data_IF_125996957170
#
_entry.id   IF_125996957170
#
_cell.length_a   1.000
_cell.length_b   1.000
_cell.length_c   1.000
_cell.angle_alpha   90.00
_cell.angle_beta   90.00
_cell.angle_gamma   90.00
#
_symmetry.space_group_name_H-M   'P 1'
#
loop_
_entity.id
_entity.type
_entity.pdbx_description
1 polymer ?
#
# COMPACT_ATOMS: atom_id res chain seq x y z
N UNK A 1 8.95 -11.58 10.19
CA UNK A 1 8.14 -11.79 8.63
C UNK A 1 7.90 -10.24 8.27
N UNK A 2 7.73 -10.24 7.18
CA UNK A 2 7.16 -9.12 6.08
C UNK A 2 6.23 -9.86 4.84
N UNK A 3 5.31 -9.13 5.11
CA UNK A 3 4.25 -8.95 4.07
C UNK A 3 3.54 -7.70 3.58
N UNK A 4 4.39 -7.64 2.17
CA UNK A 4 4.19 -6.50 1.47
C UNK A 4 2.83 -6.81 0.59
N UNK A 5 2.81 -4.96 -0.08
CA UNK A 5 1.65 -4.62 -0.44
C UNK A 5 1.16 -5.23 -2.25
N UNK A 6 0.44 -4.74 -2.93
CA UNK A 6 0.28 -5.31 -4.24
C UNK A 6 1.39 -5.20 -5.04
N UNK A 7 2.25 -5.48 -4.89
CA UNK A 7 3.54 -5.69 -5.75
C UNK A 7 4.33 -6.80 -6.51
N UNK A 8 4.14 -6.81 -7.49
CA UNK A 8 4.50 -7.63 -8.64
C UNK A 8 6.35 -7.89 -8.82
N UNK A 9 7.08 -7.35 -8.04
CA UNK A 9 8.56 -7.35 -8.37
C UNK A 9 9.18 -8.11 -7.40
N UNK A 10 8.16 -8.83 -6.30
CA UNK A 10 8.71 -10.08 -5.29
C UNK A 10 10.09 -9.40 -4.18
N UNK A 11 11.29 -9.94 -3.25
CA UNK A 11 11.48 -9.64 -2.45
C UNK A 11 12.58 -8.81 -2.97
N UNK A 12 13.15 -8.79 -4.13
CA UNK A 12 14.80 -8.01 -4.62
C UNK A 12 14.63 -6.16 -4.21
N UNK A 13 13.47 -5.70 -4.68
CA UNK A 13 13.56 -4.01 -4.46
C UNK A 13 13.62 -4.08 -2.56
N UNK A 14 12.59 -4.61 -1.46
CA UNK A 14 12.75 -4.60 -0.22
C UNK A 14 14.00 -4.86 -0.06
N UNK A 15 14.44 -5.52 -0.38
CA UNK A 15 16.23 -6.14 -0.12
C UNK A 15 16.94 -4.96 -0.23
N UNK A 16 16.79 -4.14 -1.28
CA UNK A 16 17.63 -2.91 -2.27
C UNK A 16 17.12 -1.98 -1.35
N UNK A 17 16.24 -1.77 -0.93
CA UNK A 17 15.73 -0.95 -0.09
C UNK A 17 16.10 -0.38 1.06
N UNK A 18 16.50 -1.79 2.03
CA UNK A 18 16.89 -1.95 3.09
C UNK A 18 18.84 -1.91 2.97
N UNK A 19 19.33 -2.22 1.78
CA UNK A 19 20.92 -2.27 1.67
C UNK A 19 21.04 -0.79 1.12
N UNK A 20 20.08 0.05 0.64
CA UNK A 20 20.29 1.36 0.40
C UNK A 20 20.72 2.13 1.51
N UNK A 21 20.52 1.84 2.87
CA UNK A 21 20.02 2.25 3.87
C UNK A 21 20.82 2.05 5.10
N UNK A 22 21.70 0.66 4.78
CA UNK A 22 22.62 0.04 5.63
C UNK A 22 23.72 1.09 5.84
N UNK A 23 24.53 1.16 7.12
CA UNK A 23 25.54 2.13 7.84
C UNK A 23 26.73 1.30 8.18
N UNK A 24 27.93 1.07 7.98
CA UNK A 24 28.93 0.35 8.10
C UNK A 24 29.14 0.65 9.79
N UNK A 25 28.65 -0.62 10.37
CA UNK A 25 29.12 -0.54 12.13
C UNK A 25 27.77 -0.25 12.87
N UNK A 26 26.87 0.53 12.26
CA UNK A 26 25.63 0.56 12.88
C UNK A 26 23.83 -0.10 12.39
N UNK A 27 24.50 -0.01 11.06
CA UNK A 27 23.14 -0.84 10.52
C UNK A 27 23.67 -1.90 9.26
N UNK A 28 23.71 -3.26 9.17
CA UNK A 28 24.18 -4.28 8.66
C UNK A 28 22.63 -5.34 7.63
N UNK A 29 23.03 -5.77 6.62
CA UNK A 29 22.17 -6.35 5.76
C UNK A 29 22.88 -6.99 4.93
N UNK A 30 22.98 -8.18 4.99
CA UNK A 30 23.36 -9.41 4.53
C UNK A 30 22.70 -9.38 3.20
N UNK A 31 23.54 -10.04 2.08
CA UNK A 31 22.87 -10.83 0.46
C UNK A 31 21.86 -11.47 1.41
N UNK A 32 20.58 -11.38 0.05
CA UNK A 32 19.72 -12.50 0.38
C UNK A 32 20.01 -13.73 -0.18
N UNK A 33 18.80 -14.35 0.39
CA UNK A 33 19.20 -16.42 0.12
C UNK A 33 17.51 -16.41 -0.26
N UNK A 34 16.90 -16.22 -1.57
CA UNK A 34 15.57 -16.43 -2.00
C UNK A 34 15.30 -15.30 -1.67
N UNK A 35 14.34 -15.46 -0.01
CA UNK A 35 13.25 -14.04 0.01
C UNK A 35 13.46 -14.04 1.87
N UNK A 36 14.96 -14.31 1.94
CA UNK A 36 15.11 -14.12 3.76
C UNK A 36 16.63 -13.58 3.30
N UNK A 37 17.01 -12.42 4.73
CA UNK A 37 18.54 -12.24 4.58
C UNK A 37 18.38 -12.00 6.32
N UNK A 38 19.33 -11.17 6.39
CA UNK A 38 19.90 -11.10 8.40
C UNK A 38 19.68 -9.11 8.75
N UNK A 39 19.52 -8.75 9.10
CA UNK A 39 19.70 -7.55 9.56
C UNK A 39 20.00 -7.84 11.10
N UNK A 40 21.41 -6.93 11.40
CA UNK A 40 22.33 -6.59 12.69
C UNK A 40 21.51 -4.88 12.88
N UNK A 41 21.44 -4.47 13.92
CA UNK A 41 21.76 -3.27 14.23
C UNK A 41 22.48 -3.49 15.31
N UNK A 42 23.16 -2.36 15.43
CA UNK A 42 23.77 -1.81 16.97
C UNK A 42 23.23 -0.79 17.71
N UNK A 43 22.66 -1.19 18.68
CA UNK A 43 21.68 -0.24 19.76
C UNK A 43 22.21 0.39 20.96
N UNK A 44 22.49 1.18 21.34
CA UNK A 44 22.65 1.61 22.93
C UNK A 44 22.72 0.58 23.85
N UNK A 45 21.44 0.15 23.88
CA UNK A 45 21.24 -1.63 24.71
C UNK A 45 21.93 -2.73 24.36
N UNK A 46 22.73 -2.47 23.08
CA UNK A 46 23.30 -4.08 22.59
C UNK A 46 22.96 -4.20 21.14
N UNK A 47 23.36 -5.18 20.39
CA UNK A 47 23.66 -5.42 19.35
C UNK A 47 22.48 -6.83 19.39
N UNK A 48 21.78 -5.71 18.21
CA UNK A 48 20.35 -6.96 18.31
C UNK A 48 20.20 -7.25 16.46
N UNK A 49 19.98 -8.53 16.13
CA UNK A 49 20.08 -9.42 15.19
C UNK A 49 18.39 -9.71 14.75
N UNK A 50 18.49 -9.47 13.52
CA UNK A 50 16.74 -10.38 13.21
C UNK A 50 17.06 -11.27 12.14
N UNK A 51 16.79 -12.43 11.57
CA UNK A 51 15.95 -13.23 10.57
C UNK A 51 15.06 -12.51 9.63
N UNK A 52 15.16 -11.90 8.63
CA UNK A 52 13.55 -11.14 7.99
C UNK A 52 13.49 -11.81 7.08
N UNK A 53 12.90 -12.32 6.73
CA UNK A 53 11.68 -13.64 6.01
C UNK A 53 10.39 -12.18 5.30
N UNK A 54 10.72 -12.49 3.71
CA UNK A 54 9.86 -12.14 3.07
C UNK A 54 8.70 -13.01 3.00
N UNK A 55 7.47 -12.90 3.32
CA UNK A 55 6.51 -14.12 2.98
C UNK A 55 5.87 -13.36 1.67
N UNK A 56 5.88 -14.54 0.35
CA UNK A 56 5.40 -14.39 -0.67
C UNK A 56 4.38 -14.41 -1.66
N UNK A 57 3.58 -13.65 -1.53
CA UNK A 57 2.41 -13.47 -2.62
C UNK A 57 2.64 -12.75 -3.66
N UNK A 58 3.70 -12.51 -4.82
CA UNK A 58 4.52 -11.51 -6.15
C UNK A 58 3.79 -12.44 -6.76
N UNK A 59 3.51 -13.53 -6.77
CA UNK A 59 3.12 -14.43 -8.00
C UNK A 59 1.38 -14.39 -8.28
N UNK A 60 0.97 -14.50 -6.97
CA UNK A 60 -0.47 -14.01 -7.27
C UNK A 60 -0.65 -12.64 -7.68
N UNK A 61 -0.07 -11.74 -7.01
CA UNK A 61 0.04 -10.17 -7.67
C UNK A 61 0.44 -10.41 -9.46
N UNK A 62 1.28 -11.03 -9.81
CA UNK A 62 2.10 -10.63 -11.22
C UNK A 62 0.57 -11.64 -11.77
N UNK A 63 -0.03 -12.73 -11.23
CA UNK A 63 -1.22 -12.98 -11.95
C UNK A 63 -2.36 -12.24 -12.59
N UNK A 64 -2.36 -11.69 -11.33
CA UNK A 64 -3.85 -10.24 -11.73
C UNK A 64 -2.97 -9.04 -11.95
N UNK A 65 -1.97 -9.02 -12.57
CA UNK A 65 -1.52 -7.12 -12.49
C UNK A 65 -1.93 -6.75 -14.30
N UNK A 66 -2.62 -5.80 -14.27
CA UNK A 66 -3.35 -5.68 -15.57
C UNK A 66 -1.84 -4.62 -15.79
N UNK A 67 -2.35 -4.89 -17.39
CA UNK A 67 -1.28 -3.84 -18.30
C UNK A 67 -1.98 -3.38 -19.14
N UNK A 68 -1.47 -1.78 -19.82
CA UNK A 68 -1.99 -1.47 -20.67
C UNK A 68 -3.24 -0.82 -20.84
N UNK A 69 -4.29 -0.87 -22.20
CA UNK A 69 -5.60 -0.41 -21.91
C UNK A 69 -6.33 -0.98 -20.75
N UNK A 70 -6.45 -2.79 -20.53
CA UNK A 70 -6.85 -3.30 -19.24
C UNK A 70 -6.41 -2.49 -17.76
N UNK A 71 -5.39 -2.33 -17.54
CA UNK A 71 -4.88 -1.38 -16.39
C UNK A 71 -6.01 -0.16 -16.09
N UNK A 72 -5.92 0.55 -17.41
CA UNK A 72 -6.54 2.08 -17.16
C UNK A 72 -8.22 2.01 -17.41
N UNK A 73 -8.59 1.06 -17.79
CA UNK A 73 -10.00 0.52 -17.05
C UNK A 73 -10.03 0.34 -15.92
N UNK A 74 -9.10 0.09 -14.80
CA UNK A 74 -9.29 0.00 -13.46
C UNK A 74 -9.74 1.24 -12.82
N UNK A 75 -9.28 2.60 -14.13
CA UNK A 75 -9.33 3.98 -13.30
C UNK A 75 -11.08 4.06 -13.21
N UNK A 76 -11.98 3.50 -13.11
CA UNK A 76 -13.62 4.02 -13.06
C UNK A 76 -13.73 2.07 -12.29
N UNK A 77 -13.52 1.21 -12.42
CA UNK A 77 -14.36 -0.07 -12.35
C UNK A 77 -14.69 -0.63 -10.58
N UNK A 78 -13.48 0.41 -9.76
CA UNK A 78 -13.27 -0.14 -8.50
C UNK A 78 -14.68 0.72 -7.77
N UNK A 79 -14.91 1.79 -8.62
CA UNK A 79 -15.76 3.28 -7.74
C UNK A 79 -17.25 2.61 -7.65
N UNK A 80 -17.95 2.04 -8.00
CA UNK A 80 -19.50 1.38 -8.27
C UNK A 80 -19.61 0.38 -6.72
N UNK A 81 -18.05 0.29 -6.20
CA UNK A 81 -18.05 -0.62 -5.24
C UNK A 81 -17.86 0.11 -4.02
N UNK A 82 -16.99 1.51 -3.96
CA UNK A 82 -16.55 1.81 -3.26
C UNK A 82 -17.97 3.39 -3.13
N UNK A 83 -18.81 3.69 -3.77
CA UNK A 83 -19.75 4.56 -4.14
C UNK A 83 -20.90 3.37 -3.24
N UNK A 84 -21.04 2.43 -3.37
CA UNK A 84 -22.09 1.42 -2.67
C UNK A 84 -21.99 1.02 -1.14
N UNK A 85 -20.28 0.91 -1.01
CA UNK A 85 -20.02 1.16 0.24
C UNK A 85 -20.16 2.27 1.70
N UNK A 86 -20.18 3.45 0.99
CA UNK A 86 -20.14 4.52 1.37
C UNK A 86 -18.95 5.59 2.00
N UNK A 87 -17.80 4.63 1.35
CA UNK A 87 -16.35 4.95 1.57
C UNK A 87 -15.80 6.28 1.21
N UNK A 88 -16.76 6.84 0.11
CA UNK A 88 -16.27 8.38 -0.03
C UNK A 88 -17.34 9.02 -0.05
N UNK A 89 -18.36 8.91 0.80
CA UNK A 89 -18.72 9.92 1.61
C UNK A 89 -17.97 10.09 2.76
N UNK A 90 -17.57 8.89 3.42
CA UNK A 90 -16.82 8.73 4.87
C UNK A 90 -15.29 9.59 4.49
N UNK A 91 -14.59 9.11 3.61
CA UNK A 91 -13.57 10.01 3.46
C UNK A 91 -13.47 11.17 3.32
N UNK A 92 -14.88 11.63 2.43
CA UNK A 92 -15.18 13.23 2.37
C UNK A 92 -14.83 13.72 3.48
N UNK A 93 -15.76 13.40 4.85
CA UNK A 93 -15.82 14.04 5.61
C UNK A 93 -14.56 13.57 6.99
N UNK A 94 -14.54 12.35 6.93
CA UNK A 94 -13.12 11.93 7.94
C UNK A 94 -11.81 12.08 7.72
N UNK A 95 -11.55 11.46 6.36
CA UNK A 95 -10.13 11.20 5.54
C UNK A 95 -9.93 12.17 4.25
N UNK A 96 -9.87 13.38 4.04
CA UNK A 96 -9.65 13.98 2.57
C UNK A 96 -8.52 13.60 2.07
N UNK A 97 -7.26 13.09 2.78
CA UNK A 97 -6.25 12.63 1.89
C UNK A 97 -6.82 11.32 1.01
N UNK A 98 -7.11 10.37 1.81
CA UNK A 98 -7.49 9.34 1.09
C UNK A 98 -9.24 9.95 0.07
N UNK A 99 -9.70 10.21 0.21
CA UNK A 99 -11.07 11.03 -0.83
C UNK A 99 -10.49 11.36 -1.99
N UNK A 100 -9.60 12.10 -1.94
CA UNK A 100 -8.62 12.53 -3.14
C UNK A 100 -7.42 11.99 -3.71
N UNK A 101 -6.92 10.68 -2.98
CA UNK A 101 -6.76 9.51 -3.92
C UNK A 101 -7.76 8.49 -4.43
N UNK A 102 -8.87 8.36 -3.83
CA UNK A 102 -9.57 7.66 -4.24
C UNK A 102 -10.42 8.12 -5.65
N UNK A 103 -10.25 9.48 -5.95
CA UNK A 103 -11.09 10.04 -6.60
C UNK A 103 -10.01 10.28 -7.79
N UNK A 104 -9.00 10.10 -7.48
CA UNK A 104 -7.33 10.93 -8.56
C UNK A 104 -7.80 9.67 -9.68
N UNK A 105 -7.97 8.08 -9.68
CA UNK A 105 -7.51 7.89 -11.09
C UNK A 105 -9.00 7.94 -12.11
N UNK A 106 -10.42 7.93 -11.47
CA UNK A 106 -11.25 8.32 -12.35
C UNK A 106 -11.05 9.94 -13.26
N UNK A 107 -10.60 11.05 -11.89
CA UNK A 107 -10.35 12.83 -12.46
C UNK A 107 -9.40 12.58 -13.91
N UNK A 108 -8.16 11.83 -13.30
CA UNK A 108 -6.96 11.58 -14.68
C UNK A 108 -8.11 10.87 -16.00
N UNK A 109 -8.43 9.59 -15.65
CA UNK A 109 -9.56 8.77 -16.56
C UNK A 109 -9.89 9.72 -17.21
N UNK A 110 -10.89 10.81 -16.63
CA UNK A 110 -11.62 11.95 -17.66
C UNK A 110 -10.72 12.80 -18.14
N UNK A 111 -9.35 13.33 -17.94
CA UNK A 111 -8.72 14.26 -18.27
C UNK A 111 -8.29 13.55 -20.00
N UNK A 112 -7.47 12.21 -19.63
CA UNK A 112 -7.67 11.87 -20.60
C UNK A 112 -8.42 11.09 -21.97
N UNK A 113 -9.89 10.84 -21.30
CA UNK A 113 -10.52 11.04 -22.78
C UNK A 113 -11.39 12.58 -22.60
N UNK A 114 -11.16 13.57 -22.32
CA UNK A 114 -11.20 14.61 -22.52
C UNK A 114 -10.45 15.60 -23.59
N UNK A 115 -9.35 14.71 -23.34
CA UNK A 115 -8.31 15.15 -24.08
C UNK A 115 -7.80 14.35 -25.79
N UNK A 116 -8.64 13.24 -25.34
CA UNK A 116 -8.78 12.21 -27.01
C UNK A 116 -9.67 12.96 -27.75
N UNK A 117 -11.17 13.31 -26.99
CA UNK A 117 -11.96 13.90 -27.20
C UNK A 117 -11.55 15.20 -28.05
N UNK A 118 -11.01 16.31 -27.48
CA UNK A 118 -10.15 17.63 -28.38
C UNK A 118 -9.48 17.11 -29.41
N UNK A 119 -8.45 16.29 -29.40
CA UNK A 119 -7.79 15.52 -30.40
C UNK A 119 -8.82 15.22 -31.75
N UNK A 120 -9.68 14.60 -31.20
CA UNK A 120 -10.36 14.24 -32.38
C UNK A 120 -11.28 15.23 -33.20
N UNK A 121 -11.95 15.95 -32.51
CA UNK A 121 -12.55 17.32 -32.94
C UNK A 121 -11.29 18.36 -33.35
N UNK A 122 -10.38 18.21 -32.81
CA UNK A 122 -9.22 19.21 -33.54
C UNK A 122 -9.13 18.53 -35.15
N UNK A 123 -8.47 17.10 -35.22
CA UNK A 123 -8.08 16.48 -36.36
C UNK A 123 -9.73 16.54 -37.36
N UNK A 124 -10.80 16.33 -37.03
CA UNK A 124 -11.76 16.46 -38.00
C UNK A 124 -11.87 18.18 -38.44
N UNK A 125 -12.00 19.50 -37.55
CA UNK A 125 -11.32 20.40 -38.25
C UNK A 125 -10.57 20.61 -38.67
N UNK A 126 -9.27 19.99 -38.70
CA UNK A 126 -8.06 20.06 -39.38
C UNK A 126 -8.73 19.52 -40.99
N UNK A 127 -9.15 17.79 -40.84
CA UNK A 127 -9.17 17.65 -42.13
C UNK A 127 -10.24 18.70 -43.02
N UNK A 128 -11.49 19.20 -41.98
CA UNK A 128 -12.17 20.04 -42.66
C UNK A 128 -12.03 21.32 -43.65
N UNK A 129 -10.75 21.82 -42.74
CA UNK A 129 -10.03 22.83 -43.68
C UNK A 129 -9.47 22.72 -44.63
N UNK A 130 -9.06 21.55 -44.52
CA UNK A 130 -7.78 20.93 -45.70
C UNK A 130 -8.44 20.66 -47.49
N UNK A 131 -9.72 20.23 -46.91
CA UNK A 131 -11.02 20.17 -48.17
C UNK A 131 -11.35 21.33 -48.45
N UNK A 132 -10.96 22.43 -47.87
CA UNK A 132 -12.33 23.86 -48.33
C UNK A 132 -13.52 23.85 -47.34
N UNK A 133 -14.03 22.65 -46.60
CA UNK A 133 -15.61 22.65 -46.09
C UNK A 133 -15.98 23.74 -44.99
N UNK A 134 -14.97 24.77 -44.38
CA UNK A 134 -14.56 25.65 -43.35
C UNK A 134 -14.07 26.79 -44.21
N UNK A 135 -14.70 26.75 -45.56
CA UNK A 135 -14.03 28.47 -46.14
C UNK A 135 -12.80 28.80 -46.51
N UNK A 136 -11.67 27.86 -45.86
CA UNK A 136 -10.15 28.35 -46.68
C UNK A 136 -9.53 28.97 -45.27
N UNK A 137 -10.37 28.92 -44.01
CA UNK A 137 -9.40 29.97 -42.94
C UNK A 137 -8.37 29.40 -42.15
N UNK A 138 -7.18 29.66 -42.85
CA UNK A 138 -5.88 28.56 -42.48
C UNK A 138 -5.68 29.19 -40.23
N UNK A 139 -6.51 29.86 -40.00
CA UNK A 139 -6.55 29.83 -38.35
C UNK A 139 -6.76 28.64 -38.02
N UNK A 140 -8.34 28.30 -38.63
CA UNK A 140 -8.74 27.08 -38.04
C UNK A 140 -8.25 26.07 -38.17
N UNK A 141 -7.21 25.68 -39.11
CA UNK A 141 -6.17 24.43 -39.07
C UNK A 141 -5.12 24.75 -37.87
N UNK A 142 -4.65 26.19 -38.20
CA UNK A 142 -3.10 25.89 -37.10
C UNK A 142 -3.90 25.77 -35.38
N UNK A 143 -5.03 26.69 -34.97
CA UNK A 143 -5.56 26.44 -34.11
C UNK A 143 -6.00 24.72 -33.76
N UNK A 144 -6.34 23.95 -34.38
CA UNK A 144 -6.62 22.53 -34.53
C UNK A 144 -5.40 22.05 -34.42
N UNK A 145 -4.17 22.01 -35.40
CA UNK A 145 -2.95 21.52 -34.60
C UNK A 145 -2.15 21.79 -33.51
N UNK A 146 -2.37 23.01 -32.87
CA UNK A 146 -2.06 23.24 -31.59
C UNK A 146 -2.96 22.55 -30.18
N UNK A 147 -4.61 22.35 -30.72
CA UNK A 147 -4.93 21.56 -29.50
C UNK A 147 -4.48 19.89 -29.64
N UNK A 148 -4.62 19.56 -31.15
CA UNK A 148 -3.96 17.92 -31.48
C UNK A 148 -2.67 17.42 -30.62
N UNK A 149 -1.82 18.69 -30.83
CA UNK A 149 -0.55 18.38 -30.01
C UNK A 149 -0.89 18.98 -28.20
N UNK A 150 -1.36 19.83 -28.27
CA UNK A 150 -1.67 19.98 -26.36
C UNK A 150 -2.38 18.95 -25.50
N UNK A 151 -3.09 18.06 -26.22
CA UNK A 151 -3.88 16.96 -25.45
C UNK A 151 -2.68 16.16 -25.36
N UNK A 152 -2.43 15.41 -25.47
CA UNK A 152 -1.23 14.71 -25.59
C UNK A 152 -0.33 15.27 -24.81
N UNK A 153 0.40 16.43 -24.77
CA UNK A 153 1.13 16.67 -23.99
C UNK A 153 0.74 17.10 -22.40
N UNK A 154 -0.49 17.27 -22.57
CA UNK A 154 -0.95 17.41 -21.06
C UNK A 154 -1.11 15.74 -20.58
N UNK A 155 -1.22 14.83 -21.30
CA UNK A 155 -1.56 13.61 -20.80
C UNK A 155 -0.32 12.89 -20.15
N UNK A 156 0.76 13.51 -21.27
CA UNK A 156 2.10 12.98 -20.71
C UNK A 156 2.44 13.81 -19.23
N UNK A 157 2.58 15.05 -19.33
CA UNK A 157 2.63 15.59 -17.95
C UNK A 157 1.75 15.33 -16.93
N UNK A 158 0.83 14.85 -16.86
CA UNK A 158 -0.10 13.87 -15.76
C UNK A 158 0.30 12.70 -15.06
N UNK A 159 1.02 11.68 -16.50
CA UNK A 159 1.65 10.80 -16.94
C UNK A 159 2.71 10.70 -16.06
N UNK A 160 3.78 11.54 -16.05
CA UNK A 160 5.01 11.90 -15.20
C UNK A 160 4.89 12.16 -14.03
N UNK A 161 4.02 12.64 -13.27
CA UNK A 161 3.56 12.73 -11.94
C UNK A 161 2.93 11.91 -11.35
N UNK A 162 2.07 10.91 -11.84
CA UNK A 162 1.55 9.73 -10.97
C UNK A 162 1.07 8.74 -11.93
N UNK A 163 1.57 7.82 -11.08
CA UNK A 163 1.17 6.28 -11.52
C UNK A 163 0.10 5.98 -11.29
N UNK A 164 -0.52 6.18 -12.54
CA UNK A 164 -2.02 5.60 -12.50
C UNK A 164 -2.44 4.34 -12.72
N UNK A 165 -1.61 3.34 -12.91
CA UNK A 165 -1.77 1.80 -13.53
C UNK A 165 -1.40 0.80 -12.05
N UNK A 166 -0.58 1.80 -11.43
CA UNK A 166 -0.35 1.46 -9.76
C UNK A 166 -1.05 1.67 -8.95
N UNK A 167 -1.65 2.90 -8.97
CA UNK A 167 -2.78 3.77 -8.13
C UNK A 167 -4.07 2.81 -8.55
N UNK A 168 -4.94 2.75 -9.50
CA UNK A 168 -5.99 2.14 -9.80
C UNK A 168 -6.03 0.83 -9.69
N UNK A 169 -4.88 -0.32 -9.53
CA UNK A 169 -4.58 -1.77 -9.38
C UNK A 169 -4.67 -1.50 -7.50
N UNK A 170 -4.36 -1.18 -7.20
CA UNK A 170 -4.27 -0.61 -5.46
C UNK A 170 -5.69 -0.44 -4.89
N UNK A 171 -6.62 0.19 -5.71
CA UNK A 171 -7.96 0.05 -5.24
C UNK A 171 -8.68 -0.82 -5.59
N UNK A 172 -8.25 -1.14 -6.85
CA UNK A 172 -9.28 -2.50 -7.72
C UNK A 172 -8.62 -3.84 -6.52
N UNK A 173 -7.75 -3.90 -6.72
CA UNK A 173 -7.55 -5.19 -6.02
C UNK A 173 -7.92 -5.86 -4.50
N UNK A 174 -7.95 -4.44 -3.69
CA UNK A 174 -9.31 -4.22 -2.45
C UNK A 174 -10.55 -5.05 -2.84
N UNK A 175 -11.07 -4.54 -4.25
CA UNK A 175 -12.93 -4.84 -4.17
C UNK A 175 -12.57 -6.37 -4.60
N UNK A 176 -11.49 -6.70 -5.48
CA UNK A 176 -11.06 -7.76 -5.99
C UNK A 176 -10.46 -9.12 -5.31
N UNK A 177 -10.01 -8.68 -3.89
CA UNK A 177 -10.00 -10.64 -3.33
C UNK A 177 -10.53 -10.99 -3.15
N UNK A 178 -11.95 -10.30 -2.89
CA UNK A 178 -13.17 -11.62 -3.10
C UNK A 178 -13.27 -12.53 -4.09
N UNK A 179 -13.17 -12.18 -5.29
CA UNK A 179 -12.99 -12.67 -7.19
C UNK A 179 -12.00 -13.49 -7.02
N UNK A 180 -10.80 -13.24 -5.83
CA UNK A 180 -9.28 -14.01 -6.32
C UNK A 180 -9.21 -15.43 -5.31
N UNK A 181 -10.41 -16.14 -4.79
CA UNK A 181 -10.29 -17.10 -3.20
C UNK A 181 -9.29 -18.09 -3.65
N UNK A 182 -9.06 -18.91 -4.56
CA UNK A 182 -7.88 -20.06 -4.57
C UNK A 182 -6.66 -19.72 -4.57
N UNK A 183 -6.35 -19.09 -5.13
CA UNK A 183 -4.99 -18.31 -4.93
C UNK A 183 -4.27 -17.62 -3.53
N UNK A 184 -5.40 -16.60 -3.31
CA UNK A 184 -5.14 -16.25 -2.38
C UNK A 184 -4.88 -16.95 -1.31
N UNK A 185 -6.30 -17.80 -1.08
CA UNK A 185 -6.51 -18.57 0.46
C UNK A 185 -5.06 -19.95 0.51
N UNK A 186 -4.93 -19.96 -0.75
CA UNK A 186 -3.64 -20.98 -0.64
C UNK A 186 -2.37 -20.42 -0.36
N UNK A 187 -2.21 -18.98 -0.45
CA UNK A 187 -0.79 -18.16 0.02
C UNK A 187 -1.23 -17.74 1.46
N UNK A 188 -2.29 -17.55 1.79
CA UNK A 188 -2.52 -17.55 3.67
C UNK A 188 -2.28 -18.73 4.38
N UNK A 189 -2.57 -20.09 3.85
CA UNK A 189 -2.45 -21.16 4.39
C UNK A 189 -0.69 -21.53 4.13
N UNK A 190 -0.25 -21.41 3.25
CA UNK A 190 0.92 -21.15 3.12
C UNK A 190 2.26 -20.41 4.25
N UNK A 191 1.35 -19.08 4.04
CA UNK A 191 1.96 -18.00 5.06
C UNK A 191 1.61 -18.28 6.89
N UNK A 192 0.66 -18.76 7.26
CA UNK A 192 0.35 -19.39 8.18
C UNK A 192 0.84 -20.42 8.54
N UNK A 193 1.17 -21.24 7.63
CA UNK A 193 1.88 -22.55 8.00
C UNK A 193 3.40 -22.17 8.18
N UNK A 194 4.16 -21.28 7.64
CA UNK A 194 5.34 -20.54 8.08
C UNK A 194 5.67 -19.72 8.98
N UNK A 195 4.66 -18.83 9.48
CA UNK A 195 4.53 -18.25 10.59
C UNK A 195 4.55 -19.44 11.91
N UNK A 196 3.99 -20.52 11.93
CA UNK A 196 3.59 -21.02 13.19
C UNK A 196 5.06 -22.15 13.44
N UNK A 197 5.56 -22.52 11.89
CA UNK A 197 6.73 -23.53 12.02
C UNK A 197 7.72 -22.50 12.56
N UNK A 198 8.44 -21.25 12.47
CA UNK A 198 9.17 -20.15 13.39
C UNK A 198 8.69 -19.95 14.57
N UNK A 199 7.34 -19.63 15.27
CA UNK A 199 6.91 -19.22 16.06
C UNK A 199 7.53 -20.88 17.02
N UNK A 200 7.56 -22.09 16.29
CA UNK A 200 7.87 -23.04 17.00
C UNK A 200 9.57 -23.52 17.18
N UNK A 201 10.12 -23.25 15.90
CA UNK A 201 11.43 -23.51 15.63
C UNK A 201 12.43 -22.52 16.88
N UNK A 202 12.13 -21.41 16.86
CA UNK A 202 12.61 -20.50 18.03
C UNK A 202 11.60 -19.99 19.32
N UNK A 203 11.96 -20.45 19.89
CA UNK A 203 10.69 -20.19 20.95
C UNK A 203 11.21 -19.08 22.11
N UNK A 204 11.89 -18.65 22.02
CA UNK A 204 12.68 -17.58 23.01
C UNK A 204 12.81 -16.30 21.81
N UNK A 205 12.88 -16.79 20.48
CA UNK A 205 13.17 -15.30 20.22
C UNK A 205 11.80 -14.55 19.74
N UNK A 206 11.98 -13.16 19.72
CA UNK A 206 10.47 -12.75 18.95
C UNK A 206 9.99 -12.42 17.86
N UNK A 207 8.72 -13.11 17.55
CA UNK A 207 8.35 -13.10 16.04
C UNK A 207 7.61 -11.91 15.43
N UNK A 208 7.83 -11.14 15.29
CA UNK A 208 7.50 -10.00 14.61
C UNK A 208 7.03 -10.32 13.37
N UNK A 209 5.09 -10.19 13.07
CA UNK A 209 4.65 -10.56 11.91
C UNK A 209 4.50 -8.83 10.97
N UNK A 210 4.72 -8.25 10.17
CA UNK A 210 4.91 -6.87 9.56
C UNK A 210 4.17 -7.16 8.55
N UNK A 211 2.89 -6.04 8.13
CA UNK A 211 2.32 -6.06 7.00
C UNK A 211 2.43 -4.28 6.84
N UNK A 212 2.56 -4.80 5.71
CA UNK A 212 2.90 -2.93 4.67
C UNK A 212 1.59 -2.89 3.59
N UNK A 213 0.93 -1.40 3.80
CA UNK A 213 0.09 -1.50 2.98
C UNK A 213 -1.32 -2.80 2.69
N UNK A 214 -1.65 -3.01 1.68
CA UNK A 214 -2.10 -3.93 1.54
C UNK A 214 -1.95 -5.49 1.67
N UNK A 215 -0.93 -5.31 2.14
CA UNK A 215 0.11 -6.56 2.96
C UNK A 215 -0.27 -6.54 4.45
N UNK A 216 -1.05 -5.58 4.90
CA UNK A 216 -1.59 -5.68 6.10
C UNK A 216 -3.31 -6.48 6.25
N UNK A 217 -3.79 -6.37 5.27
CA UNK A 217 -4.91 -7.15 4.84
C UNK A 217 -4.33 -8.57 4.98
N UNK A 218 -3.52 -9.01 4.47
CA UNK A 218 -2.63 -10.63 4.09
C UNK A 218 -2.32 -10.80 5.57
N UNK A 219 -1.61 -10.10 6.02
CA UNK A 219 -0.45 -10.01 7.42
C UNK A 219 -2.18 -10.52 8.65
N UNK A 220 -3.50 -9.47 8.60
CA UNK A 220 -4.30 -10.15 9.77
C UNK A 220 -4.95 -11.51 9.13
N UNK A 221 -5.02 -12.18 7.96
CA UNK A 221 -5.27 -13.19 7.42
C UNK A 221 -4.75 -13.99 7.82
N UNK A 222 -3.32 -14.39 7.27
CA UNK A 222 -2.41 -15.25 7.81
C UNK A 222 -2.22 -15.61 9.17
N UNK A 223 -1.90 -14.70 10.10
CA UNK A 223 -1.76 -14.52 11.27
C UNK A 223 -3.23 -15.06 12.14
N UNK A 224 -4.15 -14.50 11.58
CA UNK A 224 -5.35 -15.16 12.39
C UNK A 224 -5.27 -16.83 12.09
N UNK A 225 -5.31 -17.22 10.40
CA UNK A 225 -5.15 -18.63 10.63
C UNK A 225 -3.92 -19.54 11.34
N UNK A 226 -2.54 -18.52 11.53
CA UNK A 226 -1.65 -18.92 12.02
C UNK A 226 -1.74 -19.31 14.00
N UNK A 227 -3.08 -18.85 14.58
CA UNK A 227 -3.36 -18.64 15.76
C UNK A 227 -4.24 -19.55 15.75
N UNK A 228 -5.65 -20.07 14.71
CA UNK A 228 -6.23 -20.94 15.11
C UNK A 228 -5.70 -22.07 14.38
N UNK A 229 -4.53 -22.73 13.83
CA UNK A 229 -3.46 -23.64 14.27
C UNK A 229 -2.71 -24.01 15.42
N UNK A 230 -2.23 -22.63 15.90
CA UNK A 230 -1.26 -22.96 17.34
C UNK A 230 -1.78 -22.03 17.62
N UNK A 231 -2.73 -21.80 19.27
CA UNK A 231 -3.58 -20.52 20.15
C UNK A 231 -2.02 -20.33 20.70
N UNK A 232 -1.28 -21.09 21.22
CA UNK A 232 -0.40 -20.16 21.86
C UNK A 232 0.16 -19.71 21.15
N UNK A 233 1.03 -19.15 19.84
CA UNK A 233 1.56 -18.69 19.13
C UNK A 233 1.16 -17.40 19.67
N UNK A 234 -0.16 -16.53 20.15
CA UNK A 234 -0.46 -15.32 19.93
C UNK A 234 0.29 -14.91 21.29
N UNK A 235 0.86 -15.05 22.46
CA UNK A 235 1.71 -14.46 23.34
C UNK A 235 3.25 -14.63 22.77
N UNK A 236 3.60 -15.32 21.78
CA UNK A 236 5.29 -15.32 21.18
C UNK A 236 4.98 -14.49 19.78
N UNK A 237 4.14 -13.88 19.02
CA UNK A 237 4.06 -13.06 17.82
C UNK A 237 3.07 -11.90 18.13
N UNK A 238 3.81 -10.97 17.62
CA UNK A 238 3.37 -9.43 17.33
C UNK A 238 3.14 -9.21 15.93
N UNK A 239 1.93 -8.22 15.89
CA UNK A 239 1.66 -7.86 14.61
C UNK A 239 1.76 -6.03 14.67
N UNK A 240 2.55 -5.93 13.38
CA UNK A 240 2.35 -4.44 13.36
C UNK A 240 2.30 -4.49 12.02
N UNK A 241 1.40 -3.56 11.31
CA UNK A 241 0.83 -2.81 10.24
C UNK A 241 1.63 -0.90 10.19
N UNK A 242 1.82 -1.30 9.23
CA UNK A 242 2.38 -0.12 8.63
C UNK A 242 1.86 0.71 7.09
N UNK A 243 1.02 1.80 7.62
CA UNK A 243 -0.05 2.45 6.47
C UNK A 243 -0.64 1.36 6.19
N UNK A 244 -1.81 1.44 6.98
CA UNK A 244 -2.79 -0.23 7.29
C UNK A 244 -4.00 0.67 6.00
N UNK A 245 -4.55 -0.66 4.76
CA UNK A 245 -5.98 -0.69 3.93
C UNK A 245 -7.01 -1.14 4.96
N UNK A 246 -6.69 -1.32 5.94
CA UNK A 246 -7.98 -2.30 7.13
C UNK A 246 -9.59 -2.13 7.29
N UNK A 247 -9.52 -0.75 7.48
CA UNK A 247 -10.67 0.26 7.61
C UNK A 247 -11.53 0.42 6.05
N UNK A 248 -10.75 0.68 4.95
CA UNK A 248 -11.21 0.68 3.56
C UNK A 248 -11.86 -0.80 3.39
N UNK A 249 -11.07 -1.82 3.81
CA UNK A 249 -11.14 -3.01 3.61
C UNK A 249 -12.64 -3.95 3.59
N UNK A 250 -12.33 -3.11 5.21
CA UNK A 250 -13.75 -3.51 5.98
C UNK A 250 -14.78 -2.88 5.79
N UNK A 251 -14.94 -2.01 5.56
CA UNK A 251 -15.96 -0.93 4.99
C UNK A 251 -16.24 -1.51 3.36
N UNK A 252 -15.53 -1.90 2.41
CA UNK A 252 -15.82 -3.11 1.50
C UNK A 252 -16.41 -4.14 1.59
N UNK A 253 -16.44 -4.61 2.95
CA UNK A 253 -17.29 -5.39 3.41
C UNK A 253 -16.32 -6.56 3.63
N UNK A 254 -14.80 -6.94 3.55
CA UNK A 254 -13.82 -7.79 3.39
C UNK A 254 -14.32 -8.99 2.23
N UNK A 255 -13.41 -10.14 2.67
CA UNK A 255 -13.59 -11.33 2.23
C UNK A 255 -14.78 -12.06 3.27
N UNK A 256 -15.08 -13.08 2.78
CA UNK A 256 -15.98 -14.28 3.50
C UNK A 256 -15.44 -14.50 5.03
N UNK A 257 -14.24 -14.81 4.88
CA UNK A 257 -13.39 -14.75 6.47
C UNK A 257 -12.83 -13.52 7.58
N UNK A 258 -12.72 -12.21 6.32
CA UNK A 258 -12.37 -11.30 6.92
C UNK A 258 -13.19 -10.84 8.57
N UNK A 259 -13.69 -10.84 8.61
CA UNK A 259 -14.68 -10.66 10.11
C UNK A 259 -14.41 -11.79 11.15
N UNK A 260 -13.88 -13.05 10.70
CA UNK A 260 -13.68 -14.00 11.66
C UNK A 260 -12.16 -14.17 12.10
N UNK A 261 -11.45 -13.58 10.91
CA UNK A 261 -10.10 -13.08 11.54
C UNK A 261 -9.59 -12.07 11.86
N UNK A 262 -10.86 -11.08 11.47
CA UNK A 262 -10.63 -9.91 12.90
C UNK A 262 -11.16 -10.18 14.51
N UNK A 263 -11.98 -11.57 14.64
CA UNK A 263 -12.07 -11.60 15.97
C UNK A 263 -11.11 -12.74 16.46
N UNK A 264 -10.85 -13.42 15.88
CA UNK A 264 -9.32 -14.34 16.42
C UNK A 264 -8.79 -13.71 16.79
N UNK A 265 -7.91 -12.54 16.00
CA UNK A 265 -6.56 -11.33 16.22
C UNK A 265 -6.76 -10.97 17.12
N UNK A 266 -8.17 -10.14 17.30
CA UNK A 266 -8.79 -9.38 18.39
C UNK A 266 -8.53 -9.84 20.03
N UNK A 267 -9.49 -11.24 20.06
CA UNK A 267 -9.62 -12.29 21.24
C UNK A 267 -8.20 -12.99 21.91
N UNK A 268 -7.36 -13.15 20.73
CA UNK A 268 -6.28 -13.21 21.16
C UNK A 268 -4.69 -12.46 21.83
N UNK A 269 -4.02 -12.98 22.43
CA UNK A 269 -2.49 -12.55 22.87
C UNK A 269 -1.98 -11.58 22.52
N UNK A 270 -2.49 -11.66 20.99
CA UNK A 270 -1.19 -10.79 20.02
C UNK A 270 -1.02 -9.63 20.40
N UNK A 271 0.14 -9.03 20.72
CA UNK A 271 0.43 -7.50 20.78
C UNK A 271 0.60 -6.69 19.03
N UNK A 272 -0.12 -5.93 19.03
CA UNK A 272 -0.91 -5.18 17.97
C UNK A 272 -0.35 -4.26 17.72
N UNK A 273 0.53 -3.18 17.21
CA UNK A 273 0.86 -2.29 16.79
C UNK A 273 0.78 -1.71 15.16
N UNK A 274 -0.31 -0.35 15.30
CA UNK A 274 -0.20 0.12 14.00
C UNK A 274 0.23 1.21 13.57
N UNK A 275 1.17 1.24 12.63
CA UNK A 275 1.94 2.74 12.43
C UNK A 275 1.54 3.63 11.24
N UNK A 276 0.31 4.29 11.35
CA UNK A 276 0.12 5.08 10.68
C UNK A 276 0.05 6.50 9.88
N UNK A 277 0.39 7.38 9.10
CA UNK A 277 0.06 8.61 9.04
C UNK A 277 -1.12 9.25 9.04
N UNK A 278 -1.70 10.04 9.49
CA UNK A 278 -3.11 10.98 9.12
C UNK A 278 -2.70 11.82 7.44
N UNK A 279 -1.78 12.25 6.98
CA UNK A 279 -1.15 12.33 6.28
C UNK A 279 -1.22 11.43 4.84
N UNK A 280 -1.20 10.33 5.02
CA UNK A 280 -0.72 9.20 3.85
C UNK A 280 -2.06 9.11 3.79
N UNK A 281 -1.90 9.51 1.80
CA UNK A 281 -3.22 9.58 1.13
C UNK A 281 -3.81 7.75 0.90
N UNK A 282 -2.94 6.49 0.73
CA UNK A 282 -2.73 5.40 0.37
C UNK A 282 -3.14 4.51 1.32
N UNK A 283 -3.19 4.98 2.42
CA UNK A 283 -3.90 4.35 3.67
C UNK A 283 -5.48 4.65 4.61
N UNK A 284 -5.79 4.05 5.10
CA UNK A 284 -6.57 4.34 6.28
C UNK A 284 -6.35 5.29 6.84
N UNK A 285 -5.58 6.47 7.18
CA UNK A 285 -4.44 6.64 7.98
C UNK A 285 -4.96 7.86 8.97
N UNK A 286 -6.72 8.17 8.99
CA UNK A 286 -7.67 8.78 9.84
C UNK A 286 -8.52 7.50 10.77
N UNK A 287 -8.58 6.72 10.17
CA UNK A 287 -9.32 5.78 10.60
C UNK A 287 -8.54 4.64 11.23
N UNK A 288 -8.89 4.26 12.61
CA UNK A 288 -8.82 3.09 13.22
C UNK A 288 -8.48 1.83 12.48
N UNK A 289 -7.61 0.66 12.70
CA UNK A 289 -7.53 -0.31 11.61
C UNK A 289 -8.69 -1.15 12.52
N UNK A 290 -9.51 -1.49 13.57
CA UNK A 290 -10.93 -1.35 13.26
C UNK A 290 -11.88 -0.91 13.07
N UNK A 291 -12.33 -0.02 12.13
CA UNK A 291 -13.27 1.25 12.32
C UNK A 291 -14.22 0.25 11.40
N UNK A 292 -15.18 0.41 11.38
CA UNK A 292 -16.33 -0.30 10.29
C UNK A 292 -16.14 -1.79 10.58
N UNK A 293 -15.59 -2.36 11.45
CA UNK A 293 -15.56 -3.85 11.63
C UNK A 293 -16.72 -3.96 13.37
N UNK A 294 -17.35 -5.70 13.55
CA UNK A 294 -18.20 -5.63 14.77
C UNK A 294 -17.06 -5.01 15.92
N UNK A 295 -15.76 -4.74 16.13
CA UNK A 295 -14.97 -5.07 17.32
C UNK A 295 -14.47 -3.53 17.32
N UNK A 296 -14.97 -2.27 16.85
CA UNK A 296 -14.97 -1.06 16.88
C UNK A 296 -14.69 -0.87 18.25
N UNK A 297 -15.73 -1.08 19.53
CA UNK A 297 -15.61 -0.99 20.52
C UNK A 297 -14.40 -1.36 21.28
N UNK A 298 -13.66 -2.40 20.65
CA UNK A 298 -12.50 -3.09 20.95
C UNK A 298 -10.60 -2.01 20.69
N UNK A 299 -11.18 -1.33 20.25
CA UNK A 299 -10.13 -0.27 19.59
C UNK A 299 -9.06 -0.15 20.81
N UNK A 300 -9.12 0.13 21.82
CA UNK A 300 -7.61 -0.86 22.81
C UNK A 300 -7.06 -1.59 22.60
N UNK A 301 -7.24 -2.66 22.28
CA UNK A 301 -6.81 -3.88 21.83
C UNK A 301 -5.55 -3.45 20.49
N UNK A 302 -5.34 -2.78 19.69
CA UNK A 302 -4.43 -1.36 18.70
C UNK A 302 -4.02 -0.68 19.34
N UNK A 303 -2.06 -0.97 19.41
CA UNK A 303 -1.64 0.36 19.73
C UNK A 303 -1.67 0.99 18.42
N UNK A 304 -2.09 2.28 18.29
CA UNK A 304 -2.10 3.23 17.37
C UNK A 304 -1.52 4.00 17.71
N UNK A 305 0.02 4.18 16.58
CA UNK A 305 0.61 4.88 16.10
C UNK A 305 1.01 5.80 15.17
N UNK A 306 1.27 7.32 15.33
CA UNK A 306 1.99 7.78 14.26
C UNK A 306 3.56 7.81 13.92
N UNK A 307 3.78 7.61 12.84
CA UNK A 307 5.49 7.97 12.27
C UNK A 307 5.61 9.53 12.66
N UNK A 308 4.43 10.22 12.79
CA UNK A 308 4.90 11.69 12.57
C UNK A 308 6.30 12.05 11.73
N UNK A 309 5.93 11.61 10.65
CA UNK A 309 6.81 12.32 8.99
C UNK A 309 7.02 13.48 9.14
N UNK A 310 6.62 14.50 9.38
CA UNK A 310 6.47 16.07 9.62
C UNK A 310 7.66 16.60 10.60
N UNK A 311 7.86 15.55 11.73
CA UNK A 311 8.88 16.15 13.13
C UNK A 311 10.12 15.02 12.20
N UNK A 312 10.08 13.78 12.09
CA UNK A 312 10.75 13.02 11.42
C UNK A 312 11.87 13.13 10.35
N UNK A 313 10.64 13.91 9.88
CA UNK A 313 11.88 14.23 8.09
C UNK A 313 12.18 16.01 7.89
N UNK A 314 13.30 16.06 7.43
CA UNK A 314 13.71 17.46 7.43
C UNK A 314 12.79 18.76 6.34
N UNK A 315 12.56 18.87 6.40
CA UNK A 315 11.57 20.42 5.67
C UNK A 315 11.47 19.81 4.11
N UNK A 316 12.99 20.01 3.53
CA UNK A 316 12.99 19.38 2.38
C UNK A 316 12.84 18.01 1.44
N UNK A 317 12.68 17.20 2.29
CA UNK A 317 12.85 15.61 2.20
C UNK A 317 10.79 15.59 2.72
N UNK A 318 10.61 16.14 3.21
CA UNK A 318 9.18 16.17 3.40
C UNK A 318 8.74 16.36 2.21
N UNK A 319 9.09 17.60 1.74
CA UNK A 319 8.16 18.40 0.62
C UNK A 319 8.56 18.18 -0.60
N UNK A 320 9.62 17.38 -0.98
CA UNK A 320 9.70 15.76 -1.86
C UNK A 320 8.97 15.20 -2.01
N UNK A 321 8.15 14.04 -0.53
CA UNK A 321 7.63 13.46 -0.71
C UNK A 321 6.18 13.54 -0.46
N UNK A 322 5.74 14.81 -0.17
CA UNK A 322 4.33 15.88 -0.28
C UNK A 322 3.84 15.67 -1.73
N UNK A 323 5.06 15.69 -2.71
CA UNK A 323 4.95 15.60 -4.10
C UNK A 323 4.66 14.36 -4.59
N UNK A 324 4.73 13.30 -3.96
CA UNK A 324 4.71 11.62 -4.45
C UNK A 324 4.61 11.28 -3.76
N UNK A 325 3.11 10.61 -3.46
CA UNK A 325 2.13 10.15 -2.79
C UNK A 325 2.55 8.83 -2.66
N UNK A 326 3.10 8.02 -3.34
CA UNK A 326 3.50 7.07 -4.26
C UNK A 326 5.12 6.54 -2.63
N UNK A 327 6.03 7.83 -3.07
CA UNK A 327 6.91 7.71 -2.39
C UNK A 327 6.75 7.88 -0.50
N UNK A 328 5.94 9.00 -0.51
CA UNK A 328 5.07 9.10 0.84
C UNK A 328 4.83 7.90 1.67
N UNK A 329 3.97 6.92 0.77
CA UNK A 329 3.33 5.57 1.49
C UNK A 329 4.58 4.69 1.90
N UNK A 330 6.14 4.94 0.46
CA UNK A 330 6.68 4.02 0.93
C UNK A 330 7.80 4.19 2.05
N UNK A 331 7.56 5.42 2.75
CA UNK A 331 8.52 5.87 4.23
C UNK A 331 8.42 5.23 4.74
N UNK A 332 7.31 4.65 5.07
CA UNK A 332 7.39 3.49 6.39
C UNK A 332 8.50 2.64 6.32
N UNK A 333 8.80 1.94 5.25
CA UNK A 333 9.49 1.28 4.74
C UNK A 333 11.16 1.76 4.88
N UNK A 334 11.45 2.86 5.54
CA UNK A 334 12.58 3.97 5.26
C UNK A 334 12.90 4.54 6.87
N UNK A 335 14.32 4.82 7.21
CA UNK A 335 14.62 5.30 7.87
C UNK A 335 14.42 6.80 7.88
N UNK A 336 14.33 7.56 8.69
CA UNK A 336 14.16 8.90 9.08
C UNK A 336 15.06 9.63 9.48
N UNK A 337 14.98 11.15 8.90
CA UNK A 337 16.38 11.86 9.27
C UNK A 337 16.52 12.33 10.80
N UNK A 338 15.01 11.70 11.75
CA UNK A 338 15.26 12.22 13.08
C UNK A 338 14.59 10.94 13.59
N UNK A 339 15.61 9.67 14.19
CA UNK A 339 15.64 8.10 14.08
C UNK A 339 14.46 8.28 15.74
N UNK A 340 14.79 8.88 16.92
CA UNK A 340 14.26 9.23 18.10
C UNK A 340 12.70 9.48 17.90
N UNK A 341 12.46 10.01 16.74
CA UNK A 341 10.30 10.00 16.13
C UNK A 341 10.30 8.62 15.47
N UNK A 342 10.53 8.36 14.88
CA UNK A 342 10.66 7.38 13.98
C UNK A 342 11.77 6.29 13.31
N UNK A 343 11.55 5.09 13.84
CA UNK A 343 12.56 4.64 13.26
C UNK A 343 12.17 3.06 12.77
N UNK A 344 12.09 3.00 11.98
CA UNK A 344 11.72 1.12 11.00
C UNK A 344 12.39 0.18 11.57
N UNK A 345 14.05 0.66 12.53
CA UNK A 345 14.41 -0.56 12.54
C UNK A 345 14.29 -1.16 13.89
N UNK A 346 13.40 -0.06 14.88
CA UNK A 346 12.54 -0.06 16.22
C UNK A 346 11.79 -1.34 15.87
N UNK A 347 11.02 -1.22 14.87
CA UNK A 347 9.75 -1.96 14.20
C UNK A 347 10.56 -3.85 13.69
N UNK A 348 11.40 -4.12 13.39
CA UNK A 348 11.71 -5.05 12.84
C UNK A 348 13.41 -5.57 13.31
N UNK A 349 13.87 -5.27 13.81
CA UNK A 349 15.04 -5.36 14.11
C UNK A 349 15.44 -5.24 16.10
N UNK A 350 14.55 -4.55 16.43
CA UNK A 350 14.23 -3.45 17.79
C UNK A 350 14.35 -4.69 19.12
N UNK A 351 14.95 -4.54 20.10
CA UNK A 351 15.36 -5.10 21.13
C UNK A 351 13.79 -4.46 21.57
N UNK A 352 13.48 -5.83 22.29
CA UNK A 352 11.70 -5.93 22.53
C UNK A 352 12.00 -4.51 24.07
N UNK A 353 10.55 -3.67 23.69
CA UNK A 353 10.10 -2.39 24.06
C UNK A 353 9.88 -2.84 25.50
N UNK A 354 10.57 -2.64 26.46
CA UNK A 354 9.31 -3.44 27.63
C UNK A 354 8.52 -2.52 27.80
N UNK A 355 6.85 -3.96 27.82
CA UNK A 355 5.93 -3.51 28.05
C UNK A 355 5.61 -2.35 29.11
#
# INVERSE_FOLDING_TARGET
MFIHGYDPRGPAPYHALMSEQAVPGAFTVTPRSGSRWTLSVDWPEGRAESAFEVLRWDDVVRNFWLRGASARSLSWRYLPAYLRSGILAGAARENRPLFLALLMPALVGIVFVASLLVATAAAVVLAASLIGAVGGDSRLGLSAIALMLAGPGLWQAVRARIDLDWLSQCFDVLVRFRAMPQAREAKLDAMAERIVQVGRDAPSDPLIVVGHSIGTVMAVAALSRALTRDPLLGRRVSLVTLGQCLAVYTRLGGDPGWARDLDILVRSDVAWTDVTSPADAASSGRWHPLRFSPHEAAAGRVKVTSPRFHQALSPDRLARLRRDPYAYHFQYLRLSDSPEIYDIRRLIVGPPVPV
#
